data_IF_579155187326
#
_entry.id   IF_579155187326
#
_cell.length_a   1.000
_cell.length_b   1.000
_cell.length_c   1.000
_cell.angle_alpha   90.00
_cell.angle_beta   90.00
_cell.angle_gamma   90.00
#
_symmetry.space_group_name_H-M   'P 1'
#
loop_
_entity.id
_entity.type
_entity.pdbx_description
1 polymer ?
#
# COMPACT_ATOMS: atom_id res chain seq x y z
N UNK A 1 -34.47 34.73 57.84
CA UNK A 1 -33.02 34.07 58.68
C UNK A 1 -31.46 34.33 57.49
N UNK A 2 -31.13 35.88 57.33
CA UNK A 2 -30.24 36.31 57.63
C UNK A 2 -28.87 35.31 57.59
N UNK A 3 -28.39 35.30 56.39
CA UNK A 3 -26.98 36.15 56.31
C UNK A 3 -25.91 34.92 56.62
N UNK A 4 -24.68 34.95 55.91
CA UNK A 4 -23.67 35.37 55.27
C UNK A 4 -22.86 34.47 54.26
N UNK A 5 -22.57 35.37 52.89
CA UNK A 5 -21.48 36.27 52.59
C UNK A 5 -20.18 35.31 53.09
N UNK A 6 -19.21 35.55 52.30
CA UNK A 6 -17.71 35.60 51.89
C UNK A 6 -17.60 35.37 50.89
N UNK A 7 -16.48 36.45 50.18
CA UNK A 7 -16.26 36.85 48.93
C UNK A 7 -14.66 36.99 49.11
N UNK A 8 -14.27 36.30 48.27
CA UNK A 8 -12.53 36.69 47.84
C UNK A 8 -12.11 36.52 46.62
N UNK A 9 -11.74 38.50 45.94
CA UNK A 9 -11.19 38.31 44.62
C UNK A 9 -9.85 38.45 45.19
N UNK A 10 -9.14 38.89 43.93
CA UNK A 10 -8.91 38.95 42.71
C UNK A 10 -7.26 38.35 42.71
N UNK A 11 -7.09 38.10 40.86
CA UNK A 11 -5.84 38.54 40.44
C UNK A 11 -5.51 38.76 38.49
N UNK A 12 -6.45 39.96 38.14
CA UNK A 12 -6.21 39.84 36.18
C UNK A 12 -4.29 39.78 36.30
N UNK A 13 -4.43 39.09 35.02
CA UNK A 13 -3.80 38.81 34.22
C UNK A 13 -3.61 38.92 32.51
N UNK A 14 -4.75 39.61 31.88
CA UNK A 14 -4.17 39.38 30.49
C UNK A 14 -2.77 40.07 29.99
N UNK A 15 -2.45 38.64 29.55
CA UNK A 15 -0.67 38.76 28.34
C UNK A 15 -0.94 38.46 27.22
N UNK A 16 -0.88 39.42 26.08
CA UNK A 16 -1.00 39.26 24.99
C UNK A 16 0.37 38.25 24.06
N UNK A 17 0.02 37.90 23.53
CA UNK A 17 0.76 37.00 22.33
C UNK A 17 1.17 37.64 21.34
N UNK A 18 2.82 37.61 21.12
CA UNK A 18 3.30 37.86 20.20
C UNK A 18 3.31 37.97 18.71
N UNK A 19 2.49 38.61 17.76
CA UNK A 19 2.47 38.48 16.28
C UNK A 19 4.15 38.62 16.03
N UNK A 20 4.20 37.80 15.01
CA UNK A 20 5.27 37.72 13.93
C UNK A 20 6.71 37.33 13.95
N UNK A 21 7.25 36.08 13.79
CA UNK A 21 8.73 35.96 13.30
C UNK A 21 8.45 35.31 12.14
N UNK A 22 8.52 35.24 10.49
CA UNK A 22 8.74 35.07 8.82
C UNK A 22 10.50 34.11 9.54
N UNK A 23 10.49 32.78 9.84
CA UNK A 23 11.51 32.31 10.28
C UNK A 23 11.94 31.86 8.60
N UNK A 24 12.95 32.41 8.21
CA UNK A 24 13.21 31.23 6.79
C UNK A 24 14.03 30.56 7.44
N UNK A 25 13.32 28.97 7.49
CA UNK A 25 14.26 27.76 7.78
C UNK A 25 15.87 27.54 6.71
N UNK A 26 17.10 27.45 7.09
CA UNK A 26 17.86 27.53 5.95
C UNK A 26 17.48 26.13 5.29
N UNK A 27 18.15 26.28 3.81
CA UNK A 27 18.20 25.26 3.11
C UNK A 27 19.17 24.16 2.88
N UNK A 28 19.44 23.70 3.92
CA UNK A 28 20.47 23.07 4.17
C UNK A 28 21.00 21.73 5.10
N UNK A 29 19.70 21.62 5.54
CA UNK A 29 18.95 20.53 6.14
C UNK A 29 19.10 19.40 5.20
N UNK A 30 19.91 18.47 4.89
CA UNK A 30 20.37 17.35 4.28
C UNK A 30 18.75 16.40 5.08
N UNK A 31 17.98 15.82 4.27
CA UNK A 31 17.25 15.01 4.54
C UNK A 31 17.79 13.41 5.10
N UNK A 32 18.84 13.27 5.48
CA UNK A 32 19.34 12.34 5.79
C UNK A 32 18.96 11.72 6.90
N UNK A 33 18.57 10.36 6.45
CA UNK A 33 18.13 9.27 7.48
C UNK A 33 17.22 9.52 8.61
N UNK A 34 16.21 9.95 8.64
CA UNK A 34 14.65 9.69 9.27
C UNK A 34 14.00 8.55 8.69
N UNK A 35 14.49 7.69 9.16
CA UNK A 35 13.78 5.98 8.64
C UNK A 35 11.98 6.59 8.75
N UNK A 36 10.95 6.52 7.38
CA UNK A 36 9.78 6.36 7.27
C UNK A 36 9.21 6.13 8.76
N UNK A 37 8.16 6.15 9.15
CA UNK A 37 7.46 6.03 10.63
C UNK A 37 7.10 4.34 10.27
N UNK A 38 6.86 4.17 9.06
CA UNK A 38 7.22 2.72 9.18
C UNK A 38 7.84 1.57 8.67
N UNK A 39 9.13 2.22 8.26
CA UNK A 39 10.13 1.39 8.32
C UNK A 39 11.27 1.21 9.66
N UNK A 40 11.43 2.31 10.85
CA UNK A 40 11.20 2.35 11.76
C UNK A 40 10.74 1.15 12.74
N UNK A 41 9.54 0.93 12.20
CA UNK A 41 8.36 0.14 13.28
C UNK A 41 8.60 -1.52 12.70
N UNK A 42 8.79 -1.66 11.40
CA UNK A 42 8.93 -2.77 10.29
C UNK A 42 10.13 -3.43 10.95
N UNK A 43 11.64 -2.34 10.65
CA UNK A 43 13.19 -3.16 10.59
C UNK A 43 13.30 -3.59 12.14
N UNK A 44 12.12 -3.22 13.18
CA UNK A 44 12.96 -3.99 14.30
C UNK A 44 11.29 -5.46 14.72
N UNK A 45 10.42 -5.62 13.96
CA UNK A 45 9.68 -6.21 13.69
C UNK A 45 9.93 -7.89 12.94
N UNK A 46 10.42 -8.56 13.34
CA UNK A 46 10.45 -10.15 12.95
C UNK A 46 9.10 -10.59 11.23
N UNK A 47 9.32 -10.71 10.61
CA UNK A 47 8.02 -11.06 9.48
C UNK A 47 7.20 -11.91 10.15
N UNK A 48 7.30 -12.78 10.77
CA UNK A 48 6.45 -13.98 12.13
C UNK A 48 5.87 -13.37 12.69
N UNK A 49 6.27 -12.17 13.34
CA UNK A 49 5.45 -11.48 14.26
C UNK A 49 4.59 -10.31 13.64
N UNK A 50 4.97 -9.71 12.59
CA UNK A 50 3.91 -9.26 11.02
C UNK A 50 2.74 -9.79 11.01
N UNK A 51 2.96 -10.98 10.57
CA UNK A 51 2.01 -12.59 10.24
C UNK A 51 0.88 -12.49 11.31
N UNK A 52 1.73 -12.75 12.08
CA UNK A 52 0.75 -13.12 13.42
C UNK A 52 -0.07 -12.23 14.10
N UNK A 53 0.09 -10.78 13.63
CA UNK A 53 -0.29 -9.67 13.98
C UNK A 53 -1.61 -8.99 12.77
N UNK A 54 -1.08 -9.55 12.16
CA UNK A 54 -2.42 -9.60 10.70
C UNK A 54 -3.13 -10.54 10.45
N UNK A 55 -3.06 -11.81 10.90
CA UNK A 55 -3.72 -13.14 11.23
C UNK A 55 -4.73 -12.52 12.20
N UNK A 56 -3.98 -11.97 13.55
CA UNK A 56 -5.26 -12.07 14.71
C UNK A 56 -6.14 -11.14 13.84
N UNK A 57 -5.95 -10.25 13.50
CA UNK A 57 -6.86 -8.71 12.84
C UNK A 57 -7.75 -9.38 11.77
N UNK A 58 -7.39 -10.59 11.31
CA UNK A 58 -8.07 -11.03 9.89
C UNK A 58 -9.29 -12.10 10.90
N UNK A 59 -8.69 -12.60 12.03
CA UNK A 59 -9.69 -13.53 12.67
C UNK A 59 -10.89 -12.71 13.64
N UNK A 60 -10.48 -11.45 13.61
CA UNK A 60 -11.64 -10.10 14.64
C UNK A 60 -12.53 -9.60 13.39
N UNK A 61 -11.99 -10.37 12.20
CA UNK A 61 -12.77 -9.31 10.85
C UNK A 61 -14.07 -10.42 10.98
N UNK A 62 -15.37 -9.33 11.10
CA UNK A 62 -16.76 -9.74 10.86
C UNK A 62 -17.75 -9.94 10.06
N UNK A 63 -17.07 -9.56 8.65
CA UNK A 63 -17.87 -9.04 7.00
C UNK A 63 -16.70 -9.84 6.39
N UNK A 64 -17.24 -9.87 5.36
CA UNK A 64 -16.05 -10.63 3.97
C UNK A 64 -15.90 -9.22 3.82
N UNK A 65 -16.57 -8.00 3.65
CA UNK A 65 -16.19 -6.57 3.44
C UNK A 65 -14.45 -6.16 4.01
N UNK A 66 -14.56 -6.38 5.64
CA UNK A 66 -12.87 -5.86 6.37
C UNK A 66 -12.32 -7.30 5.97
N UNK A 67 -12.93 -8.56 5.66
CA UNK A 67 -11.71 -9.35 5.43
C UNK A 67 -11.12 -9.32 3.71
N UNK A 68 -11.87 -8.56 3.21
CA UNK A 68 -11.50 -8.44 1.87
C UNK A 68 -9.92 -7.06 2.20
N UNK A 69 -10.37 -6.04 2.90
CA UNK A 69 -9.63 -5.16 3.06
C UNK A 69 -7.99 -5.40 3.67
N UNK A 70 -8.09 -6.39 4.56
CA UNK A 70 -7.28 -6.84 5.64
C UNK A 70 -6.52 -8.50 4.69
N UNK A 71 -6.69 -8.81 3.95
CA UNK A 71 -6.35 -9.41 2.98
C UNK A 71 -5.09 -9.88 2.19
N UNK A 72 -5.09 -8.80 1.78
CA UNK A 72 -3.78 -8.29 1.14
C UNK A 72 -2.56 -8.10 1.93
N UNK A 73 -3.35 -7.22 3.11
CA UNK A 73 -1.96 -6.85 3.89
C UNK A 73 -1.35 -8.50 4.88
N UNK A 74 -2.14 -9.33 4.88
CA UNK A 74 -1.68 -10.71 5.40
C UNK A 74 -1.02 -11.57 4.58
N UNK A 75 -1.37 -11.53 3.29
CA UNK A 75 -1.14 -12.51 2.41
C UNK A 75 0.41 -12.20 1.83
N UNK A 76 0.85 -10.34 1.91
CA UNK A 76 2.15 -9.85 1.76
C UNK A 76 2.79 -10.04 3.35
N UNK A 77 2.27 -10.08 4.18
CA UNK A 77 3.30 -10.32 5.37
C UNK A 77 3.31 -11.83 5.65
N UNK A 78 2.98 -12.93 5.08
CA UNK A 78 2.71 -14.33 4.77
C UNK A 78 3.96 -14.61 4.18
N UNK A 79 4.00 -13.89 2.48
CA UNK A 79 5.15 -14.22 1.61
C UNK A 79 6.62 -13.53 2.66
N UNK A 80 6.59 -12.29 2.83
CA UNK A 80 7.55 -12.12 3.75
C UNK A 80 8.37 -13.13 4.57
N UNK A 81 7.13 -13.89 5.66
CA UNK A 81 7.56 -14.92 6.05
C UNK A 81 8.21 -16.06 5.79
N UNK A 82 8.49 -16.16 4.58
CA UNK A 82 8.17 -17.35 3.80
C UNK A 82 7.03 -18.34 4.05
N UNK A 83 6.19 -18.48 4.75
CA UNK A 83 4.92 -19.31 5.03
C UNK A 83 4.26 -19.25 3.58
N UNK A 84 4.56 -19.70 2.57
CA UNK A 84 4.31 -19.70 1.25
C UNK A 84 2.63 -20.09 0.99
N UNK A 85 2.68 -21.54 1.70
CA UNK A 85 1.45 -22.04 1.54
C UNK A 85 0.38 -21.01 1.90
N UNK A 86 0.40 -20.30 3.04
CA UNK A 86 -0.50 -19.09 3.95
C UNK A 86 -0.33 -18.16 3.13
N UNK A 87 0.48 -17.45 2.08
CA UNK A 87 0.47 -16.44 1.19
C UNK A 87 -0.45 -16.45 0.18
N UNK A 88 -0.78 -18.07 -0.51
CA UNK A 88 -1.12 -18.49 -1.42
C UNK A 88 -2.60 -18.40 -1.40
N UNK A 89 -2.77 -19.22 -0.02
CA UNK A 89 -4.42 -19.16 0.38
C UNK A 89 -4.92 -17.47 0.82
N UNK A 90 -3.99 -16.46 1.57
CA UNK A 90 -4.58 -15.47 1.32
C UNK A 90 -4.47 -14.56 0.36
N UNK A 91 -3.68 -14.69 -0.62
CA UNK A 91 -3.69 -14.11 -2.20
C UNK A 91 -5.39 -14.55 -3.09
N UNK A 92 -5.62 -15.89 -2.91
CA UNK A 92 -6.28 -16.05 -3.50
C UNK A 92 -7.90 -16.09 -3.32
N UNK A 93 -8.20 -15.71 -1.81
CA UNK A 93 -8.99 -15.82 -1.02
C UNK A 93 -9.88 -14.45 -1.78
N UNK A 94 -9.25 -13.09 -1.73
CA UNK A 94 -9.82 -11.75 -2.32
C UNK A 94 -10.03 -11.95 -3.79
N UNK A 95 -9.34 -12.43 -4.80
CA UNK A 95 -9.92 -12.76 -6.05
C UNK A 95 -10.66 -13.70 -6.08
N UNK A 96 -10.71 -14.22 -5.36
CA UNK A 96 -12.66 -15.55 -5.41
C UNK A 96 -13.34 -14.41 -5.31
N UNK A 97 -13.34 -13.51 -4.13
CA UNK A 97 -14.57 -12.72 -3.14
C UNK A 97 -14.68 -11.94 -5.09
N UNK A 98 -13.68 -11.29 -5.41
CA UNK A 98 -14.00 -10.14 -6.32
C UNK A 98 -14.80 -10.54 -7.61
N UNK A 99 -14.23 -12.30 -7.87
CA UNK A 99 -14.91 -12.68 -8.96
C UNK A 99 -16.67 -13.30 -8.35
N UNK A 100 -16.50 -13.32 -7.72
CA UNK A 100 -18.11 -14.10 -6.79
C UNK A 100 -19.11 -12.61 -6.70
N UNK A 101 -18.55 -11.27 -6.46
CA UNK A 101 -19.19 -10.05 -6.20
C UNK A 101 -19.07 -9.46 -7.60
N UNK A 102 -18.60 -9.29 -8.81
CA UNK A 102 -18.44 -8.42 -10.02
C UNK A 102 -19.59 -8.28 -10.49
N UNK A 103 -20.84 -9.38 -9.93
CA UNK A 103 -22.44 -8.47 -9.80
C UNK A 103 -23.17 -8.18 -8.69
N UNK A 104 -22.50 -7.85 -7.32
CA UNK A 104 -23.02 -7.34 -6.43
C UNK A 104 -22.35 -6.31 -5.53
N UNK A 105 -20.85 -5.61 -6.02
CA UNK A 105 -20.68 -4.52 -5.10
C UNK A 105 -20.28 -3.36 -5.58
N UNK A 106 -21.50 -2.95 -6.20
CA UNK A 106 -22.32 -1.72 -7.18
C UNK A 106 -23.33 -1.35 -6.13
N UNK A 107 -23.81 -2.21 -5.23
CA UNK A 107 -24.97 -1.87 -4.45
C UNK A 107 -24.40 -2.44 -2.74
N UNK A 108 -23.72 -1.70 -1.99
CA UNK A 108 -23.54 -1.20 -1.00
C UNK A 108 -24.72 0.10 -0.65
N UNK A 109 -26.10 0.05 0.28
CA UNK A 109 -26.55 1.39 1.23
C UNK A 109 -25.92 2.39 0.59
N UNK A 110 -25.99 3.07 -0.67
CA UNK A 110 -25.49 4.96 -0.45
C UNK A 110 -24.82 4.78 -2.00
N UNK A 111 -24.43 4.00 -2.95
CA UNK A 111 -23.90 4.26 -4.45
C UNK A 111 -23.01 4.26 -4.27
N UNK A 112 -21.48 4.46 -3.52
CA UNK A 112 -20.19 4.44 -3.62
C UNK A 112 -19.67 2.52 -4.60
N UNK A 113 -19.02 3.00 -5.42
CA UNK A 113 -18.25 2.31 -6.34
C UNK A 113 -17.38 1.81 -4.91
N UNK A 114 -17.22 0.70 -4.52
CA UNK A 114 -16.26 -0.38 -3.85
C UNK A 114 -14.89 0.17 -4.40
N UNK A 115 -13.92 1.20 -3.93
CA UNK A 115 -12.84 1.34 -4.30
C UNK A 115 -12.00 0.41 -3.98
N UNK A 116 -12.09 -0.40 -3.16
CA UNK A 116 -11.15 -1.10 -2.38
C UNK A 116 -11.23 -2.52 -2.87
N UNK A 117 -11.84 -2.70 -3.66
CA UNK A 117 -11.72 -4.28 -4.23
C UNK A 117 -10.60 -4.00 -5.70
N UNK A 118 -10.11 -2.83 -6.00
CA UNK A 118 -8.54 -2.48 -7.01
C UNK A 118 -7.73 -3.20 -5.71
N UNK A 119 -7.61 -2.44 -4.80
CA UNK A 119 -6.44 -2.84 -3.85
C UNK A 119 -6.34 -5.10 -3.68
N UNK A 120 -7.61 -5.51 -3.58
CA UNK A 120 -7.83 -6.40 -2.94
C UNK A 120 -6.85 -7.33 -4.90
N UNK A 121 -7.82 -7.03 -5.79
CA UNK A 121 -7.42 -7.94 -6.84
C UNK A 121 -5.64 -7.34 -7.24
N UNK A 122 -5.60 -6.21 -7.21
CA UNK A 122 -4.22 -5.86 -7.50
C UNK A 122 -3.16 -6.86 -6.80
N UNK A 123 -3.12 -6.48 -5.25
CA UNK A 123 -2.07 -7.24 -3.81
C UNK A 123 -2.16 -8.92 -4.12
N UNK A 124 -3.56 -9.41 -4.54
CA UNK A 124 -3.16 -10.76 -4.75
C UNK A 124 -2.89 -11.44 -6.01
N UNK A 125 -3.08 -10.74 -6.92
CA UNK A 125 -1.84 -10.95 -8.06
C UNK A 125 -0.50 -10.70 -7.56
N UNK A 126 -0.44 -9.53 -7.28
CA UNK A 126 1.12 -9.46 -6.86
C UNK A 126 1.98 -10.65 -5.75
N UNK A 127 0.95 -10.69 -5.04
CA UNK A 127 1.93 -12.06 -3.77
C UNK A 127 1.93 -13.47 -4.81
N UNK A 128 0.87 -13.69 -5.61
CA UNK A 128 0.61 -14.87 -6.40
C UNK A 128 2.09 -15.13 -6.99
N UNK A 129 1.96 -13.94 -8.09
CA UNK A 129 3.00 -13.63 -8.94
C UNK A 129 4.73 -13.80 -8.22
N UNK A 130 4.87 -13.16 -7.16
CA UNK A 130 6.18 -13.04 -6.73
C UNK A 130 6.34 -14.43 -5.83
N UNK A 131 5.02 -15.70 -5.34
CA UNK A 131 5.37 -16.95 -5.28
C UNK A 131 5.45 -18.04 -6.58
N UNK A 132 5.15 -17.38 -8.07
CA UNK A 132 5.74 -17.88 -8.87
C UNK A 132 7.13 -17.42 -9.19
N UNK A 133 7.92 -16.88 -8.95
CA UNK A 133 8.87 -16.27 -9.27
C UNK A 133 9.94 -16.75 -7.79
N UNK A 134 9.83 -17.65 -6.93
CA UNK A 134 9.91 -18.03 -5.89
C UNK A 134 10.39 -19.74 -6.49
N UNK A 135 9.29 -20.19 -7.40
CA UNK A 135 8.80 -21.48 -7.65
C UNK A 135 9.83 -21.42 -9.22
N UNK A 136 10.26 -20.38 -9.78
CA UNK A 136 11.30 -20.73 -10.73
C UNK A 136 9.86 -20.54 -11.98
N UNK A 137 8.66 -20.30 -11.61
CA UNK A 137 7.38 -20.69 -13.25
C UNK A 137 7.38 -18.69 -13.49
N UNK A 138 8.24 -18.36 -14.24
CA UNK A 138 8.15 -17.28 -14.81
C UNK A 138 7.10 -16.62 -15.57
N UNK A 139 6.82 -17.56 -16.34
CA UNK A 139 5.11 -17.13 -17.61
C UNK A 139 3.92 -17.40 -16.74
N UNK A 140 3.98 -18.03 -14.97
CA UNK A 140 2.77 -17.54 -14.35
C UNK A 140 3.35 -16.50 -13.85
N UNK A 141 4.11 -15.71 -13.26
CA UNK A 141 4.85 -14.35 -12.72
C UNK A 141 4.52 -13.29 -13.58
N UNK A 142 4.34 -13.12 -14.68
CA UNK A 142 3.96 -12.31 -15.88
C UNK A 142 2.86 -12.43 -16.04
N UNK A 143 1.83 -13.31 -16.16
CA UNK A 143 0.66 -13.50 -16.24
C UNK A 143 0.07 -12.25 -14.77
N UNK A 144 0.39 -13.18 -13.93
CA UNK A 144 0.09 -12.41 -12.65
C UNK A 144 0.58 -11.02 -12.49
N UNK A 145 1.61 -10.47 -13.12
CA UNK A 145 1.65 -8.93 -13.09
C UNK A 145 0.86 -8.32 -13.96
N UNK A 146 0.42 -8.80 -15.21
CA UNK A 146 -0.01 -8.09 -15.61
C UNK A 146 -1.71 -8.15 -15.83
N UNK A 147 -2.07 -8.95 -14.88
CA UNK A 147 -3.37 -9.04 -13.98
C UNK A 147 -3.59 -7.98 -12.85
N UNK A 148 -2.72 -7.97 -12.16
CA UNK A 148 -2.40 -7.07 -11.22
C UNK A 148 -2.31 -5.26 -11.93
N UNK A 149 -1.64 -5.08 -12.88
CA UNK A 149 -2.04 -3.79 -13.83
C UNK A 149 -3.26 -3.78 -14.71
N UNK A 150 -4.37 -4.74 -14.72
CA UNK A 150 -5.19 -4.53 -15.51
C UNK A 150 -6.37 -4.36 -14.34
N UNK A 151 -6.39 -4.09 -13.04
CA UNK A 151 -7.41 -3.57 -12.18
C UNK A 151 -8.14 -2.08 -12.37
N UNK A 152 -9.17 -1.89 -11.87
CA UNK A 152 -10.09 -0.53 -11.82
C UNK A 152 -9.41 0.46 -11.13
N UNK A 153 -7.83 0.18 -10.66
CA UNK A 153 -7.23 1.22 -9.69
C UNK A 153 -7.74 1.03 -8.11
N UNK A 154 -7.28 2.08 -7.35
CA UNK A 154 -8.12 2.13 -6.15
C UNK A 154 -7.24 3.71 -5.26
N UNK A 155 -8.10 3.83 -4.53
CA UNK A 155 -7.74 5.47 -3.93
C UNK A 155 -6.22 5.09 -3.67
N UNK A 156 -5.92 3.97 -3.08
CA UNK A 156 -4.77 3.81 -2.25
C UNK A 156 -3.36 3.58 -3.91
N UNK A 157 -3.91 3.16 -4.96
CA UNK A 157 -3.07 3.03 -5.86
C UNK A 157 -3.23 4.35 -7.25
N UNK A 158 -3.97 4.83 -7.13
CA UNK A 158 -4.26 5.84 -7.92
C UNK A 158 -3.53 7.38 -7.28
N UNK A 159 -3.15 7.51 -5.40
CA UNK A 159 -2.47 7.97 -5.29
C UNK A 159 -0.84 7.75 -4.82
N UNK A 160 -0.99 6.65 -4.14
CA UNK A 160 0.63 5.90 -3.99
C UNK A 160 1.27 5.75 -5.25
N UNK A 161 0.18 4.96 -5.49
CA UNK A 161 0.92 4.09 -7.12
C UNK A 161 1.04 2.46 -7.14
N UNK A 162 1.53 1.65 -7.66
CA UNK A 162 1.41 0.56 -7.58
C UNK A 162 2.64 -0.47 -7.29
N UNK A 163 2.93 -1.18 -6.26
CA UNK A 163 4.13 -1.87 -5.72
C UNK A 163 4.62 -2.74 -7.00
N UNK A 164 6.04 -2.07 -6.74
CA UNK A 164 6.90 -2.67 -8.16
C UNK A 164 7.96 -4.14 -8.16
N UNK A 165 7.35 -4.72 -6.63
CA UNK A 165 8.55 -5.69 -5.92
C UNK A 165 8.29 -6.47 -7.37
N UNK A 166 7.05 -7.46 -7.87
CA UNK A 166 7.21 -8.41 -8.57
C UNK A 166 7.67 -7.75 -9.98
N UNK A 167 7.14 -6.55 -10.67
CA UNK A 167 8.12 -6.21 -12.01
C UNK A 167 9.53 -5.83 -11.45
N UNK A 168 10.11 -5.28 -10.56
CA UNK A 168 11.80 -5.44 -9.89
C UNK A 168 12.21 -7.01 -10.39
N UNK A 169 11.72 -8.07 -9.56
CA UNK A 169 11.69 -9.41 -9.75
C UNK A 169 12.16 -9.72 -11.15
N UNK A 170 10.67 -9.68 -11.87
CA UNK A 170 11.01 -10.04 -13.26
C UNK A 170 11.84 -9.75 -14.10
N UNK A 171 12.29 -8.25 -13.80
CA UNK A 171 13.55 -7.52 -14.35
C UNK A 171 14.69 -8.32 -14.60
N UNK A 172 14.73 -8.61 -12.70
CA UNK A 172 16.31 -9.20 -12.78
C UNK A 172 16.28 -10.51 -13.41
N UNK A 173 15.28 -11.31 -13.88
CA UNK A 173 15.02 -12.67 -14.84
C UNK A 173 15.19 -12.19 -16.43
N UNK A 174 15.02 -11.04 -16.77
CA UNK A 174 15.16 -10.27 -17.99
C UNK A 174 13.84 -10.07 -18.54
N UNK A 175 12.70 -9.98 -17.70
CA UNK A 175 11.44 -10.10 -18.36
C UNK A 175 10.82 -8.88 -18.85
N UNK A 176 11.59 -8.19 -19.44
CA UNK A 176 11.25 -6.32 -19.44
C UNK A 176 10.11 -6.21 -20.80
N UNK A 177 9.75 -6.90 -21.66
CA UNK A 177 8.99 -6.52 -22.43
C UNK A 177 6.96 -6.98 -21.50
N UNK A 178 7.19 -7.68 -20.50
CA UNK A 178 6.32 -7.63 -19.49
C UNK A 178 6.22 -7.09 -18.36
N UNK A 179 6.81 -6.37 -18.31
CA UNK A 179 7.34 -5.48 -17.02
C UNK A 179 6.76 -3.71 -18.21
N UNK A 180 7.41 -3.87 -19.38
CA UNK A 180 6.85 -2.24 -20.24
C UNK A 180 5.27 -2.60 -20.04
N UNK A 181 4.76 -3.85 -20.79
CA UNK A 181 3.10 -3.82 -20.45
C UNK A 181 2.15 -3.66 -19.36
N UNK A 182 3.53 -3.68 -18.10
CA UNK A 182 2.47 -3.38 -16.91
C UNK A 182 2.40 -2.11 -16.39
N UNK A 183 4.22 -1.49 -16.60
CA UNK A 183 3.83 0.10 -16.73
C UNK A 183 2.92 1.06 -17.17
N UNK A 184 2.72 0.28 -19.15
CA UNK A 184 1.86 1.24 -19.76
C UNK A 184 0.11 0.72 -18.79
N UNK A 185 0.09 -0.40 -18.76
CA UNK A 185 -1.49 -0.67 -17.95
C UNK A 185 -1.24 0.17 -16.45
N UNK A 186 -0.23 -0.05 -15.37
CA UNK A 186 -0.59 1.27 -14.61
C UNK A 186 -0.78 2.72 -14.77
N UNK A 187 -0.35 3.17 -16.11
CA UNK A 187 -0.62 4.61 -16.65
C UNK A 187 -2.42 4.79 -16.62
N UNK A 188 -3.10 4.06 -16.37
CA UNK A 188 -4.80 4.08 -16.45
C UNK A 188 -5.29 4.79 -15.29
N UNK A 189 -4.73 3.81 -14.22
CA UNK A 189 -4.93 4.17 -13.12
C UNK A 189 -4.07 5.26 -12.27
N UNK A 190 -2.84 5.07 -12.33
CA UNK A 190 -1.83 6.18 -11.57
C UNK A 190 -1.80 7.17 -12.38
N UNK A 191 -2.48 8.49 -11.74
CA UNK A 191 -2.44 9.71 -12.75
C UNK A 191 -1.11 10.50 -12.46
N UNK A 192 -1.15 10.45 -10.63
CA UNK A 192 -0.14 11.18 -10.08
C UNK A 192 1.03 10.43 -10.21
N UNK A 193 1.90 10.17 -11.18
CA UNK A 193 2.85 9.08 -11.33
C UNK A 193 4.16 10.24 -11.20
N UNK A 194 3.41 11.41 -11.73
CA UNK A 194 4.61 12.77 -11.95
C UNK A 194 6.18 12.03 -12.72
N UNK A 195 5.61 11.34 -14.18
CA UNK A 195 6.29 11.06 -14.89
C UNK A 195 7.72 9.72 -14.52
N UNK A 196 7.10 9.22 -12.91
CA UNK A 196 7.34 8.21 -12.75
C UNK A 196 7.78 6.90 -13.61
N UNK A 197 6.66 6.73 -14.25
CA UNK A 197 5.96 5.51 -14.74
C UNK A 197 7.11 5.89 -16.47
N UNK A 198 7.08 6.93 -16.95
CA UNK A 198 8.12 7.15 -18.42
C UNK A 198 9.37 7.31 -17.99
N UNK A 199 10.11 7.44 -16.94
CA UNK A 199 11.43 7.54 -16.27
C UNK A 199 11.77 5.74 -16.46
N UNK A 200 11.09 5.35 -15.59
CA UNK A 200 11.17 3.42 -15.74
C UNK A 200 11.07 2.68 -16.51
N UNK A 201 10.23 3.50 -17.73
CA UNK A 201 10.08 2.76 -18.99
C UNK A 201 11.19 2.99 -20.24
N UNK A 202 11.89 4.30 -19.71
CA UNK A 202 13.18 4.65 -20.90
C UNK A 202 14.22 3.64 -19.93
N UNK A 203 14.10 3.75 -18.66
CA UNK A 203 15.63 2.73 -17.99
C UNK A 203 14.94 1.12 -18.39
N UNK A 204 14.09 0.90 -18.04
CA UNK A 204 13.39 -0.78 -18.77
C UNK A 204 14.22 -1.25 -20.25
N UNK A 205 13.65 -0.26 -21.23
CA UNK A 205 14.29 -0.12 -22.58
C UNK A 205 15.79 0.13 -22.58
N UNK A 206 16.73 0.37 -21.40
CA UNK A 206 18.01 0.62 -22.05
C UNK A 206 18.34 -0.73 -21.03
N UNK A 207 17.59 -1.73 -20.56
CA UNK A 207 18.16 -2.89 -20.09
C UNK A 207 19.04 -2.74 -18.80
N UNK A 208 18.22 -1.23 -18.17
CA UNK A 208 18.28 -1.17 -16.94
C UNK A 208 17.27 -1.72 -15.97
N UNK A 209 17.15 -1.86 -14.48
CA UNK A 209 16.32 -2.00 -13.82
C UNK A 209 16.17 -0.18 -13.10
N UNK A 210 15.06 0.38 -13.09
CA UNK A 210 14.69 1.50 -12.26
C UNK A 210 14.80 1.23 -10.72
N UNK A 211 14.80 2.37 -10.12
CA UNK A 211 15.21 2.72 -9.04
C UNK A 211 13.67 3.09 -8.45
N UNK A 212 12.77 1.89 -7.81
CA UNK A 212 11.36 1.72 -7.65
C UNK A 212 11.00 2.96 -6.55
N UNK A 213 12.05 3.09 -5.22
CA UNK A 213 12.29 3.68 -4.20
C UNK A 213 10.93 3.18 -3.50
N UNK A 214 10.11 4.15 -3.28
CA UNK A 214 8.72 3.68 -2.01
C UNK A 214 8.21 2.61 -2.37
N UNK A 215 7.67 2.72 -4.39
CA UNK A 215 7.03 1.24 -4.32
C UNK A 215 7.75 -0.10 -4.23
N UNK A 216 8.24 -0.23 -3.68
CA UNK A 216 9.11 -1.50 -3.48
C UNK A 216 8.23 -2.14 -1.82
N UNK A 217 7.53 -1.59 -1.47
CA UNK A 217 7.76 -1.48 0.48
C UNK A 217 6.42 -1.99 0.66
N UNK A 218 5.35 -0.84 0.36
CA UNK A 218 3.67 -0.75 0.93
C UNK A 218 2.90 -1.43 0.57
#
# INVERSE_FOLDING_TARGET
MRSLILVLAAASGVAQGPHRGTASLPADRVLEDTPNYSEAVLKHRSPELLLSERETTLAQATSDFRRLLILPGVAKAALEAGVNDKAEQYAIKPLQLADKHQARLTTAEGGRPISDVGDAVFYGHLVLGRLAVLRGDTEAAKKHLLLAGQTGGSPTLDTFGPNMSLARELLKIGERETVLQYLEQCRRFWKDDHGRLDVWSATVNKSGIPDFGANLFY
#
